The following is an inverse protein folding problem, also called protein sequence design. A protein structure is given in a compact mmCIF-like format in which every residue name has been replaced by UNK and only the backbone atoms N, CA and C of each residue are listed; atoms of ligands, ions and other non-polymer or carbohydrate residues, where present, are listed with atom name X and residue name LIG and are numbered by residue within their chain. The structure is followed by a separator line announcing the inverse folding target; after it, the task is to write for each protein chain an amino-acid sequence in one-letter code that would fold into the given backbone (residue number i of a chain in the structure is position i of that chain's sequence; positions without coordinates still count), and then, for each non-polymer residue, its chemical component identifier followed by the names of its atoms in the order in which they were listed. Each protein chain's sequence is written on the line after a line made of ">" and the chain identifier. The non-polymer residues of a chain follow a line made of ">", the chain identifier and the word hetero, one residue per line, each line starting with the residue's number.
data_IF_997489268167
#
_entry.id   IF_997489268167
#
_cell.length_a   1.000
_cell.length_b   1.000
_cell.length_c   1.000
_cell.angle_alpha   90.00
_cell.angle_beta   90.00
_cell.angle_gamma   90.00
#
_symmetry.space_group_name_H-M   'P 1'
#
loop_
_entity.id
_entity.type
_entity.pdbx_description
1 polymer ?
#
# COMPACT_ATOMS: atom_id res chain seq x y z
N UNK A 1 -10.39 2.52 -18.64
CA UNK A 1 -10.39 1.85 -17.46
C UNK A 1 -9.45 0.74 -17.06
N UNK A 2 -10.48 -0.09 -17.41
CA UNK A 2 -10.90 -1.90 -18.05
C UNK A 2 -8.99 -2.22 -18.65
N UNK A 3 -9.01 -2.01 -20.09
CA UNK A 3 -7.74 -2.06 -20.55
C UNK A 3 -6.87 -1.24 -20.15
N UNK A 4 -6.50 -0.56 -19.35
CA UNK A 4 -5.63 -0.10 -18.66
C UNK A 4 -4.73 -0.71 -17.65
N UNK A 5 -5.94 -1.58 -17.28
CA UNK A 5 -5.86 -2.45 -16.12
C UNK A 5 -4.55 -4.14 -16.85
N UNK A 6 -5.65 -4.59 -17.56
CA UNK A 6 -5.17 -5.61 -18.86
C UNK A 6 -4.26 -4.88 -19.27
N UNK A 7 -3.97 -4.12 -20.05
CA UNK A 7 -2.29 -4.40 -20.88
C UNK A 7 -1.58 -3.23 -20.05
N UNK A 8 -1.57 -2.64 -18.88
CA UNK A 8 -0.57 -1.74 -18.09
C UNK A 8 -0.40 -2.11 -17.02
N UNK A 9 -1.84 -2.57 -16.09
CA UNK A 9 -1.79 -2.71 -14.80
C UNK A 9 -0.75 -4.10 -14.31
N UNK A 10 -1.30 -5.18 -14.96
CA UNK A 10 -1.03 -6.28 -14.70
C UNK A 10 0.84 -6.48 -14.96
N UNK A 11 1.21 -5.81 -15.88
CA UNK A 11 2.73 -6.02 -16.04
C UNK A 11 3.72 -5.00 -15.51
N UNK A 12 3.05 -3.79 -15.00
CA UNK A 12 3.90 -2.63 -14.42
C UNK A 12 3.49 -2.40 -12.53
N UNK A 13 2.28 -3.37 -12.19
CA UNK A 13 2.16 -2.96 -10.96
C UNK A 13 2.81 -3.81 -9.66
N UNK A 14 3.11 -3.71 -8.64
CA UNK A 14 3.45 -4.65 -7.62
C UNK A 14 1.93 -5.10 -7.11
N UNK A 15 1.86 -6.46 -6.35
CA UNK A 15 0.83 -7.28 -6.38
C UNK A 15 -0.34 -6.42 -5.22
N UNK A 16 0.35 -5.71 -4.27
CA UNK A 16 -0.59 -5.09 -3.57
C UNK A 16 -1.30 -3.47 -3.96
N UNK A 17 0.03 -3.35 -5.17
CA UNK A 17 -0.60 -1.82 -5.87
C UNK A 17 -1.92 -2.13 -6.61
N UNK A 18 -1.92 -3.41 -7.62
CA UNK A 18 -2.96 -4.11 -8.32
C UNK A 18 -4.21 -4.37 -7.17
N UNK A 19 -3.82 -4.90 -6.35
CA UNK A 19 -5.23 -5.45 -5.34
C UNK A 19 -5.97 -3.87 -5.01
N UNK A 20 -5.23 -3.26 -4.46
CA UNK A 20 -5.55 -1.94 -4.09
C UNK A 20 -5.92 -0.91 -5.29
N UNK A 21 -5.21 -1.07 -6.00
CA UNK A 21 -5.99 -0.05 -7.90
C UNK A 21 -7.73 -0.85 -8.06
N UNK A 22 -7.29 -2.44 -8.09
CA UNK A 22 -8.73 -2.54 -8.59
C UNK A 22 -9.65 -2.91 -8.01
N UNK A 23 -9.62 -2.91 -6.13
CA UNK A 23 -10.79 -2.21 -5.12
C UNK A 23 -11.17 -1.53 -5.20
N UNK A 24 -10.27 0.33 -5.44
CA UNK A 24 -10.54 1.29 -6.08
C UNK A 24 -11.43 1.75 -7.06
N UNK A 25 -11.17 0.76 -8.32
CA UNK A 25 -11.75 0.78 -9.58
C UNK A 25 -13.19 0.12 -8.96
N UNK A 26 -13.40 -1.08 -8.62
CA UNK A 26 -14.64 -1.77 -8.81
C UNK A 26 -15.38 -0.89 -7.82
N UNK A 27 -15.12 -0.44 -6.64
CA UNK A 27 -15.50 0.00 -5.42
C UNK A 27 -15.86 1.65 -5.80
N UNK A 28 -15.35 2.61 -6.44
CA UNK A 28 -15.29 3.76 -6.31
C UNK A 28 -15.62 4.51 -8.17
N UNK A 29 -15.05 3.63 -8.52
CA UNK A 29 -14.83 4.28 -9.97
C UNK A 29 -15.87 4.20 -11.19
N UNK A 30 -15.56 2.56 -12.11
CA UNK A 30 -16.85 1.92 -12.58
C UNK A 30 -18.17 2.16 -12.16
N UNK A 31 -18.83 2.01 -10.56
CA UNK A 31 -19.92 2.17 -10.51
C UNK A 31 -20.34 3.82 -10.57
N UNK A 32 -20.02 4.59 -10.92
CA UNK A 32 -20.22 6.16 -10.43
C UNK A 32 -19.58 6.47 -12.19
N UNK A 33 -18.83 6.29 -12.42
CA UNK A 33 -18.23 6.93 -14.08
C UNK A 33 -18.01 6.29 -15.07
N UNK A 34 -18.09 4.77 -14.59
CA UNK A 34 -17.85 3.77 -15.73
C UNK A 34 -17.98 3.35 -16.85
N UNK A 35 -19.37 4.01 -17.04
CA UNK A 35 -19.87 4.31 -18.78
C UNK A 35 -20.07 5.82 -19.02
N UNK A 36 -18.94 6.88 -18.41
CA UNK A 36 -18.84 7.98 -19.00
C UNK A 36 -17.98 7.94 -20.17
N UNK A 37 -18.57 8.75 -21.45
CA UNK A 37 -17.58 8.63 -22.27
C UNK A 37 -16.46 9.80 -22.31
N UNK A 38 -15.22 9.11 -22.94
CA UNK A 38 -13.93 9.72 -23.05
C UNK A 38 -13.99 11.27 -23.05
N UNK A 39 -15.11 11.65 -24.32
CA UNK A 39 -14.93 13.36 -24.48
C UNK A 39 -15.76 13.84 -23.87
N UNK A 40 -16.64 13.44 -22.67
CA UNK A 40 -17.64 14.16 -21.88
C UNK A 40 -16.29 14.13 -20.08
N UNK A 41 -15.20 13.53 -20.30
CA UNK A 41 -14.73 13.66 -18.77
C UNK A 41 -13.51 14.89 -19.29
N UNK A 42 -13.86 16.28 -18.72
CA UNK A 42 -13.06 17.14 -18.72
C UNK A 42 -12.72 17.16 -17.11
N UNK A 43 -12.08 18.48 -16.78
CA UNK A 43 -11.13 18.71 -15.43
C UNK A 43 -12.67 19.06 -14.39
N UNK A 44 -13.53 19.68 -14.71
CA UNK A 44 -14.55 20.14 -14.42
C UNK A 44 -15.95 18.29 -13.71
N UNK A 45 -15.99 17.67 -15.20
CA UNK A 45 -16.28 16.55 -14.33
C UNK A 45 -15.67 15.53 -13.33
N UNK A 46 -14.14 16.18 -13.64
CA UNK A 46 -13.40 14.82 -12.46
C UNK A 46 -13.73 15.65 -11.26
N UNK A 47 -13.35 16.94 -10.90
CA UNK A 47 -14.23 17.60 -10.03
C UNK A 47 -15.15 17.70 -8.97
N UNK A 48 -16.34 17.69 -9.84
CA UNK A 48 -17.81 16.85 -9.50
C UNK A 48 -17.33 15.68 -9.01
N UNK A 49 -17.28 14.82 -9.46
CA UNK A 49 -16.55 13.41 -9.21
C UNK A 49 -16.24 13.26 -7.48
N UNK A 50 -15.25 13.68 -7.27
CA UNK A 50 -14.69 13.93 -6.16
C UNK A 50 -15.59 14.55 -5.08
N UNK A 51 -15.81 15.74 -5.64
CA UNK A 51 -17.34 15.97 -4.56
C UNK A 51 -18.24 15.28 -4.28
N UNK A 52 -18.55 14.42 -5.44
CA UNK A 52 -19.65 13.39 -5.08
C UNK A 52 -19.11 11.90 -4.57
N UNK A 53 -17.71 11.51 -4.27
CA UNK A 53 -17.17 10.33 -3.71
C UNK A 53 -17.53 11.13 -2.14
N UNK A 54 -16.83 11.70 -1.63
CA UNK A 54 -17.37 12.36 -0.26
C UNK A 54 -18.47 12.07 0.51
N UNK A 55 -19.47 12.11 -0.45
CA UNK A 55 -20.87 11.88 -0.22
C UNK A 55 -21.25 10.87 0.08
N UNK A 56 -20.53 9.68 -0.51
CA UNK A 56 -21.18 8.21 -0.80
C UNK A 56 -20.23 7.93 1.01
N UNK A 57 -21.09 6.36 1.27
CA UNK A 57 -20.75 5.63 2.16
C UNK A 57 -19.31 4.83 1.60
N UNK A 58 -18.62 5.06 2.69
CA UNK A 58 -17.23 4.53 2.37
C UNK A 58 -17.40 2.60 2.19
N UNK A 59 -17.21 2.42 1.54
CA UNK A 59 -17.03 0.78 1.35
C UNK A 59 -16.58 -0.02 2.82
N UNK A 60 -17.28 -1.09 3.30
CA UNK A 60 -16.58 -1.54 4.34
C UNK A 60 -15.90 -2.92 3.85
N UNK A 61 -14.10 -2.87 4.00
CA UNK A 61 -14.13 -4.13 3.81
C UNK A 61 -14.37 -5.53 4.47
N UNK A 62 -14.48 -6.33 3.61
CA UNK A 62 -15.05 -7.96 4.45
C UNK A 62 -14.20 -8.18 5.17
N UNK A 63 -12.68 -8.15 5.71
CA UNK A 63 -11.85 -8.76 6.68
C UNK A 63 -12.38 -8.01 7.60
N UNK A 64 -12.31 -6.45 7.70
CA UNK A 64 -12.74 -5.56 8.52
C UNK A 64 -13.72 -4.90 8.75
N UNK A 65 -14.69 -5.82 9.55
CA UNK A 65 -15.98 -6.01 10.31
C UNK A 65 -16.41 -4.64 10.30
N UNK A 66 -15.98 -3.20 10.74
CA UNK A 66 -15.79 -2.25 11.14
C UNK A 66 -15.22 -1.08 9.80
N UNK A 67 -15.88 0.17 9.21
CA UNK A 67 -15.14 0.95 8.62
C UNK A 67 -15.02 2.09 9.92
N UNK A 68 -13.32 2.76 9.69
CA UNK A 68 -13.07 3.71 10.71
C UNK A 68 -14.20 5.17 10.46
N UNK A 69 -14.42 5.16 9.08
CA UNK A 69 -15.23 6.40 8.34
C UNK A 69 -16.57 6.16 8.08
N UNK A 70 -17.64 6.95 8.29
CA UNK A 70 -18.99 6.39 7.27
C UNK A 70 -19.08 6.80 6.00
N UNK A 71 -18.52 7.70 5.49
CA UNK A 71 -18.39 8.58 4.30
C UNK A 71 -16.63 8.25 3.75
N UNK A 72 -16.80 7.94 2.00
CA UNK A 72 -15.33 8.08 1.66
C UNK A 72 -14.40 8.89 2.40
N UNK A 73 -13.20 9.23 2.59
CA UNK A 73 -12.66 9.54 3.26
C UNK A 73 -11.66 10.56 2.25
N UNK A 74 -11.17 11.73 2.30
CA UNK A 74 -9.81 12.71 1.45
C UNK A 74 -8.92 12.36 0.74
N UNK A 75 -8.02 10.80 1.80
CA UNK A 75 -7.34 9.86 1.51
C UNK A 75 -7.86 9.34 0.82
N UNK A 76 -9.11 8.29 0.25
CA UNK A 76 -9.45 7.58 -0.57
C UNK A 76 -10.15 8.44 -2.13
N UNK A 77 -9.98 9.49 -1.78
CA UNK A 77 -10.30 10.46 -2.86
C UNK A 77 -9.13 10.86 -3.63
N UNK A 78 -7.87 11.14 -3.11
CA UNK A 78 -6.78 11.20 -3.28
C UNK A 78 -5.87 9.93 -3.70
N UNK A 79 -6.45 8.74 -3.68
CA UNK A 79 -5.45 7.38 -4.14
C UNK A 79 -6.79 7.45 -5.18
N UNK A 80 -8.02 7.58 -5.43
CA UNK A 80 -8.57 7.63 -7.19
C UNK A 80 -8.10 8.36 -7.71
N UNK A 81 -7.82 9.58 -7.25
CA UNK A 81 -7.28 10.70 -8.46
C UNK A 81 -5.75 10.46 -8.73
N UNK A 82 -4.90 9.97 -8.14
CA UNK A 82 -3.47 9.15 -8.20
C UNK A 82 -3.91 8.20 -9.30
N UNK A 83 -4.88 7.16 -8.99
CA UNK A 83 -5.09 5.99 -9.97
C UNK A 83 -5.83 6.65 -11.52
N UNK A 84 -6.58 7.97 -11.83
CA UNK A 84 -6.92 7.80 -13.02
C UNK A 84 -6.13 8.94 -13.32
N UNK A 85 -5.39 9.58 -12.41
CA UNK A 85 -4.24 10.75 -13.59
C UNK A 85 -3.51 9.98 -14.14
N UNK A 86 -2.70 8.97 -13.50
CA UNK A 86 -1.78 7.87 -14.30
C UNK A 86 -2.68 6.92 -15.46
N UNK A 87 -4.12 6.85 -15.35
CA UNK A 87 -4.96 5.81 -16.59
C UNK A 87 -5.32 7.33 -17.74
N UNK A 88 -5.50 8.51 -16.95
CA UNK A 88 -5.46 9.31 -18.24
C UNK A 88 -4.19 9.30 -18.84
N UNK A 89 -3.35 9.62 -18.13
CA UNK A 89 -1.89 10.32 -18.87
C UNK A 89 -1.22 8.61 -19.86
N UNK A 90 -1.70 6.98 -19.54
CA UNK A 90 -1.68 6.54 -20.47
C UNK A 90 -2.38 6.52 -21.64
N UNK A 91 -3.78 7.05 -21.27
CA UNK A 91 -4.88 7.42 -22.14
C UNK A 91 -4.49 8.46 -23.46
N UNK A 92 -4.07 9.58 -22.97
CA UNK A 92 -3.01 10.18 -23.81
C UNK A 92 -1.73 9.89 -24.68
N UNK A 93 -1.48 8.86 -23.73
CA UNK A 93 0.05 8.23 -24.94
C UNK A 93 -0.83 7.41 -25.93
N UNK A 94 -1.31 6.65 -25.31
CA UNK A 94 -2.26 6.16 -26.36
C UNK A 94 -3.49 6.19 -27.21
N UNK A 95 -3.05 8.27 -27.42
CA UNK A 95 -4.20 8.56 -28.21
C UNK A 95 -5.67 8.43 -28.47
N UNK A 96 -5.54 7.93 -27.20
CA UNK A 96 -7.33 8.53 -26.80
C UNK A 96 -8.09 9.50 -26.71
N UNK A 97 -7.19 10.61 -25.97
CA UNK A 97 -7.35 11.78 -25.56
C UNK A 97 -6.25 12.44 -25.43
N UNK A 98 -6.50 13.90 -26.02
CA UNK A 98 -5.78 14.90 -26.12
C UNK A 98 -4.82 15.23 -24.73
N UNK A 99 -5.73 15.45 -23.59
CA UNK A 99 -4.79 15.79 -22.73
C UNK A 99 -5.29 15.20 -21.54
N UNK A 100 -4.92 15.31 -20.15
CA UNK A 100 -5.26 14.61 -19.00
C UNK A 100 -6.02 15.65 -18.08
N UNK A 101 -7.25 15.31 -17.91
CA UNK A 101 -8.24 15.94 -17.26
C UNK A 101 -7.83 16.39 -15.80
N UNK A 102 -7.22 15.36 -15.30
CA UNK A 102 -6.61 15.21 -13.94
C UNK A 102 -5.58 15.79 -13.08
N UNK A 103 -4.67 16.56 -14.85
CA UNK A 103 -3.63 17.30 -14.04
C UNK A 103 -3.79 18.25 -13.01
N UNK A 104 -5.20 19.15 -14.03
CA UNK A 104 -5.33 20.67 -13.28
C UNK A 104 -6.53 20.70 -12.26
N UNK A 105 -6.88 18.94 -11.83
CA UNK A 105 -8.13 19.01 -11.63
C UNK A 105 -7.95 19.10 -9.46
N UNK A 106 -8.41 20.22 -8.84
CA UNK A 106 -8.22 20.39 -7.49
C UNK A 106 -8.85 19.16 -6.97
N UNK A 107 -7.90 18.46 -5.83
CA UNK A 107 -8.12 17.41 -4.94
C UNK A 107 -8.67 17.78 -3.62
N UNK A 108 -9.37 17.51 -2.84
CA UNK A 108 -10.03 17.43 -1.46
C UNK A 108 -8.94 17.60 -0.56
N UNK A 109 -8.54 18.65 0.11
CA UNK A 109 -7.63 18.78 1.08
C UNK A 109 -7.73 17.73 2.41
N UNK A 110 -6.62 16.62 2.26
CA UNK A 110 -6.71 15.89 3.61
C UNK A 110 -5.51 16.46 4.58
N UNK A 111 -6.47 16.21 5.87
CA UNK A 111 -5.66 16.97 7.38
C UNK A 111 -4.93 15.58 7.79
N UNK A 112 -3.90 15.21 7.83
CA UNK A 112 -3.30 14.53 8.58
C UNK A 112 -3.61 14.45 9.96
N UNK A 113 -4.18 13.28 10.88
CA UNK A 113 -4.23 12.95 12.16
C UNK A 113 -2.57 12.78 12.79
N UNK A 114 -2.23 13.67 13.46
CA UNK A 114 -1.19 13.33 13.99
C UNK A 114 -1.18 11.71 14.84
N UNK A 115 -0.45 10.86 14.51
CA UNK A 115 -0.41 9.62 15.49
C UNK A 115 0.56 9.64 16.03
N UNK A 116 0.26 9.49 17.68
CA UNK A 116 0.91 8.79 19.02
C UNK A 116 1.91 8.26 18.78
N UNK A 117 2.96 8.77 19.02
CA UNK A 117 4.58 7.57 18.91
C UNK A 117 4.91 7.42 20.59
N UNK A 118 5.57 6.16 20.34
CA UNK A 118 5.10 5.44 22.06
C UNK A 118 6.59 5.76 21.92
N UNK A 119 6.96 6.89 23.21
CA UNK A 119 7.97 7.07 24.45
C UNK A 119 8.63 6.07 24.71
N UNK A 120 9.80 5.50 25.09
CA UNK A 120 10.70 4.52 25.90
C UNK A 120 9.94 4.28 27.07
N UNK A 121 9.68 4.71 27.99
CA UNK A 121 8.60 5.07 28.85
C UNK A 121 7.31 3.92 28.64
N UNK A 122 6.52 4.28 27.35
CA UNK A 122 5.52 3.49 27.06
C UNK A 122 5.96 1.69 26.31
N UNK A 123 6.81 2.09 25.88
CA UNK A 123 7.61 0.59 25.26
C UNK A 123 7.72 -0.03 26.60
N UNK A 124 8.51 0.09 27.64
CA UNK A 124 8.64 -0.84 28.42
C UNK A 124 7.80 -0.63 29.54
N UNK A 125 6.72 0.03 29.33
CA UNK A 125 5.48 -0.67 30.05
C UNK A 125 4.67 -1.49 29.06
N UNK A 126 4.93 -1.36 28.20
CA UNK A 126 3.90 -2.62 26.94
C UNK A 126 4.85 -3.71 27.29
N UNK A 127 5.93 -3.96 27.05
CA UNK A 127 7.06 -5.26 27.38
C UNK A 127 6.57 -6.13 28.57
N UNK A 128 6.70 -5.07 29.84
CA UNK A 128 6.09 -5.27 31.00
C UNK A 128 5.18 -5.94 31.39
N UNK A 129 3.96 -5.14 30.57
CA UNK A 129 2.52 -6.16 30.55
C UNK A 129 2.06 -7.33 29.61
N UNK A 130 3.49 -7.32 28.43
CA UNK A 130 3.03 -8.21 27.63
C UNK A 130 3.16 -10.03 28.03
N UNK A 131 2.46 -10.87 27.98
CA UNK A 131 2.15 -11.89 28.01
C UNK A 131 2.98 -13.11 26.86
N UNK A 132 2.79 -12.58 26.06
CA UNK A 132 3.39 -13.27 24.98
C UNK A 132 5.05 -12.98 24.38
N UNK A 133 5.63 -13.93 24.38
CA UNK A 133 6.61 -13.66 24.36
C UNK A 133 7.38 -13.60 22.73
N UNK A 134 6.25 -13.83 21.69
CA UNK A 134 6.44 -13.45 20.43
C UNK A 134 6.21 -12.19 20.11
N UNK A 135 5.56 -11.52 20.92
CA UNK A 135 4.72 -10.32 20.68
C UNK A 135 6.03 -9.21 21.42
N UNK A 136 6.50 -9.22 22.28
CA UNK A 136 7.71 -9.05 23.16
C UNK A 136 9.06 -8.78 21.91
N UNK A 137 9.07 -9.96 21.42
CA UNK A 137 10.19 -10.00 20.30
C UNK A 137 9.88 -8.98 19.39
N UNK A 138 9.00 -9.36 18.55
CA UNK A 138 8.19 -8.45 17.54
C UNK A 138 8.13 -6.90 18.26
N UNK A 139 7.87 -6.26 19.33
CA UNK A 139 7.91 -4.94 19.92
C UNK A 139 9.07 -4.73 19.74
N UNK A 140 10.17 -5.61 20.09
CA UNK A 140 11.69 -4.83 20.33
C UNK A 140 12.38 -4.89 19.32
N UNK A 141 12.37 -6.28 18.26
CA UNK A 141 12.97 -5.78 16.93
C UNK A 141 12.01 -4.59 15.77
N UNK A 142 10.84 -4.68 16.33
CA UNK A 142 10.54 -3.52 15.43
C UNK A 142 10.88 -2.39 15.70
N UNK A 143 11.32 -1.62 17.00
CA UNK A 143 11.98 -0.76 17.54
C UNK A 143 13.38 -0.66 17.87
N UNK A 144 13.99 -1.65 17.87
CA UNK A 144 15.32 -1.65 18.04
C UNK A 144 16.01 -1.15 16.33
N UNK A 145 15.16 -1.84 15.57
CA UNK A 145 16.02 -2.19 13.81
C UNK A 145 14.92 -1.16 13.40
N UNK A 146 13.88 -0.55 13.32
CA UNK A 146 12.79 0.18 12.92
C UNK A 146 12.07 -0.55 11.46
N UNK A 147 11.87 -1.83 11.94
CA UNK A 147 11.51 -2.75 10.60
C UNK A 147 10.26 -2.42 10.40
N UNK A 148 9.64 -2.63 9.56
CA UNK A 148 8.04 -2.49 9.01
C UNK A 148 7.24 -3.89 9.22
N UNK A 149 6.08 -3.87 9.60
CA UNK A 149 5.60 -4.98 10.08
C UNK A 149 5.76 -6.06 8.65
N UNK A 150 5.30 -6.39 7.41
CA UNK A 150 6.38 -7.02 6.29
C UNK A 150 7.30 -7.53 6.50
N UNK A 151 8.05 -6.80 7.08
CA UNK A 151 9.80 -6.69 6.97
C UNK A 151 9.71 -7.81 8.71
N UNK A 152 9.40 -7.31 9.44
CA UNK A 152 9.21 -8.11 10.26
C UNK A 152 8.76 -9.68 10.32
N UNK A 153 7.38 -9.72 9.91
CA UNK A 153 7.11 -10.76 9.73
C UNK A 153 7.93 -12.29 8.07
N UNK A 154 8.04 -11.13 7.74
CA UNK A 154 9.37 -11.63 6.26
C UNK A 154 10.44 -12.10 6.92
N UNK A 155 10.71 -11.95 8.17
CA UNK A 155 12.55 -12.32 9.25
C UNK A 155 12.02 -14.02 9.00
N UNK A 156 13.75 -14.69 8.47
CA UNK A 156 13.95 -16.02 8.31
C UNK A 156 15.39 -15.95 9.34
N UNK A 157 15.68 -17.29 9.88
CA UNK A 157 16.88 -17.45 10.34
C UNK A 157 18.05 -17.52 9.30
N UNK A 158 17.71 -17.20 8.06
CA UNK A 158 18.69 -17.13 7.40
C UNK A 158 19.25 -16.04 6.89
N UNK A 159 18.28 -14.68 7.50
CA UNK A 159 19.02 -13.14 7.51
C UNK A 159 19.37 -12.86 8.89
N UNK A 160 19.82 -13.80 9.78
CA UNK A 160 20.06 -13.77 11.21
C UNK A 160 21.26 -13.80 11.53
N UNK A 161 22.29 -13.71 12.24
CA UNK A 161 23.23 -14.01 12.67
C UNK A 161 23.61 -13.57 13.99
N UNK A 162 23.25 -14.33 15.15
CA UNK A 162 23.19 -14.15 16.19
C UNK A 162 24.33 -14.99 17.57
N UNK A 163 25.19 -15.69 16.87
CA UNK A 163 26.08 -16.64 16.98
C UNK A 163 26.84 -16.32 17.73
N UNK A 164 27.50 -16.99 18.95
CA UNK A 164 27.97 -16.47 20.34
C UNK A 164 29.41 -15.40 20.09
N UNK A 165 30.02 -16.25 18.87
CA UNK A 165 31.07 -15.42 18.15
C UNK A 165 31.03 -14.20 17.54
N UNK A 166 29.36 -14.12 16.83
CA UNK A 166 29.26 -13.03 16.19
C UNK A 166 28.81 -12.34 17.35
N UNK A 167 28.32 -12.18 18.37
CA UNK A 167 27.95 -11.60 19.56
C UNK A 167 29.42 -10.75 20.12
N UNK A 168 30.30 -11.92 20.16
CA UNK A 168 31.66 -11.62 21.00
C UNK A 168 32.28 -10.40 19.79
N UNK A 169 32.34 -10.88 18.58
CA UNK A 169 32.77 -9.81 18.25
C UNK A 169 32.79 -8.49 17.63
N UNK A 170 31.26 -8.23 17.84
CA UNK A 170 30.57 -6.97 17.85
C UNK A 170 30.10 -6.95 16.42
N UNK A 171 29.59 -8.34 15.64
CA UNK A 171 29.19 -8.51 14.15
C UNK A 171 27.93 -8.93 13.86
N UNK A 172 26.88 -9.20 14.69
CA UNK A 172 25.73 -9.78 15.17
C UNK A 172 24.80 -8.66 14.13
N UNK A 173 23.87 -9.43 13.58
CA UNK A 173 23.32 -8.44 12.18
C UNK A 173 21.89 -9.52 11.96
N UNK A 174 21.21 -8.53 11.74
CA UNK A 174 19.89 -8.58 11.11
C UNK A 174 19.87 -8.42 9.76
N UNK A 175 19.60 -9.01 9.01
CA UNK A 175 19.73 -8.92 6.97
C UNK A 175 18.30 -8.69 6.39
N UNK A 176 17.69 -7.21 6.28
CA UNK A 176 16.60 -7.49 6.04
C UNK A 176 16.47 -7.33 4.00
N UNK A 177 15.83 -8.60 3.73
CA UNK A 177 16.30 -8.87 2.10
C UNK A 177 14.61 -9.01 1.91
N UNK A 178 13.35 -9.71 2.04
CA UNK A 178 12.34 -9.83 2.30
C UNK A 178 11.39 -9.52 2.94
N UNK A 179 9.61 -9.20 3.06
CA UNK A 179 8.81 -9.17 3.59
C UNK A 179 7.19 -10.05 3.07
N UNK A 180 6.83 -10.26 4.13
CA UNK A 180 5.29 -10.98 3.96
C UNK A 180 4.76 -9.89 3.85
N UNK A 181 3.55 -10.24 2.70
CA UNK A 181 2.50 -9.40 2.53
C UNK A 181 1.35 -10.27 2.09
N UNK A 182 0.27 -9.93 3.07
CA UNK A 182 -1.11 -10.24 2.86
C UNK A 182 -1.80 -9.87 2.04
N UNK A 183 -2.10 -10.71 0.62
CA UNK A 183 -2.68 -10.54 -0.49
C UNK A 183 -3.76 -11.75 -0.34
N UNK A 184 -5.03 -11.17 -1.09
CA UNK A 184 -5.98 -12.44 -2.02
C UNK A 184 -6.14 -12.64 -2.86
N UNK A 185 -6.81 -14.34 -2.85
CA UNK A 185 -6.52 -15.19 -3.26
C UNK A 185 -7.52 -14.71 -4.93
N UNK A 186 -8.26 -13.93 -4.88
CA UNK A 186 -8.76 -13.49 -5.83
C UNK A 186 -7.76 -12.82 -6.99
N UNK A 187 -6.80 -11.93 -6.09
CA UNK A 187 -5.94 -10.80 -6.73
C UNK A 187 -4.50 -12.22 -7.54
N UNK A 188 -3.93 -12.94 -6.94
CA UNK A 188 -3.70 -13.60 -7.30
C UNK A 188 -3.90 -14.75 -8.53
N UNK A 189 -4.89 -15.20 -8.38
CA UNK A 189 -5.46 -16.04 -10.03
C UNK A 189 -5.72 -15.20 -10.99
N UNK A 190 -5.37 -13.81 -10.35
CA UNK A 190 -5.82 -12.64 -11.91
C UNK A 190 -4.45 -12.36 -12.41
N UNK A 191 -3.27 -12.71 -11.66
CA UNK A 191 -1.90 -12.81 -12.26
C UNK A 191 -1.56 -14.22 -12.49
N UNK A 192 -0.85 -13.80 -13.95
CA UNK A 192 -0.07 -15.28 -14.47
C UNK A 192 1.72 -15.05 -13.00
N UNK A 193 1.92 -16.31 -12.89
CA UNK A 193 3.06 -17.26 -12.22
C UNK A 193 4.31 -16.34 -11.97
N UNK A 194 4.73 -15.74 -13.55
CA UNK A 194 5.85 -14.98 -13.89
C UNK A 194 5.59 -13.73 -13.49
N UNK A 195 4.59 -12.99 -13.24
CA UNK A 195 4.53 -11.62 -12.65
C UNK A 195 4.20 -11.77 -11.14
N UNK A 196 4.18 -13.10 -10.73
CA UNK A 196 4.12 -13.07 -9.08
C UNK A 196 5.78 -13.21 -8.82
N UNK A 197 6.22 -13.77 -9.70
CA UNK A 197 7.90 -14.11 -9.49
C UNK A 197 8.54 -12.65 -9.70
N UNK A 198 7.91 -11.82 -10.26
CA UNK A 198 8.47 -10.40 -10.70
C UNK A 198 8.73 -9.57 -9.84
N UNK A 199 7.26 -9.47 -8.71
CA UNK A 199 6.79 -8.48 -7.76
C UNK A 199 7.70 -8.52 -6.53
N UNK A 200 7.95 -9.92 -5.99
CA UNK A 200 8.98 -10.35 -5.03
C UNK A 200 10.14 -9.89 -4.99
N UNK A 201 10.66 -9.41 -6.07
CA UNK A 201 11.94 -8.65 -6.47
C UNK A 201 12.03 -7.15 -6.31
N UNK A 202 11.28 -6.57 -6.77
CA UNK A 202 11.34 -4.96 -6.92
C UNK A 202 11.06 -4.58 -5.32
N UNK A 203 12.42 -3.86 -4.78
CA UNK A 203 12.32 -3.50 -3.67
C UNK A 203 13.34 -3.29 -2.84
N UNK A 204 13.87 -4.08 -2.31
CA UNK A 204 14.68 -4.16 -1.26
C UNK A 204 16.27 -3.98 -1.68
N UNK A 205 17.41 -3.16 -1.33
CA UNK A 205 18.25 -2.88 -1.29
C UNK A 205 19.67 -3.90 -0.64
N UNK A 206 19.96 -4.81 -1.28
CA UNK A 206 20.90 -5.83 -1.30
C UNK A 206 21.85 -5.11 0.09
N UNK A 207 22.21 -4.46 0.44
CA UNK A 207 23.12 -4.09 1.27
C UNK A 207 22.45 -3.21 2.51
N UNK A 208 21.29 -3.27 3.02
CA UNK A 208 20.65 -2.75 4.25
C UNK A 208 20.84 -3.58 5.32
N UNK A 209 22.36 -3.68 5.69
CA UNK A 209 22.59 -4.60 6.55
C UNK A 209 22.63 -3.37 7.97
N UNK A 210 21.67 -3.84 8.89
CA UNK A 210 21.25 -3.73 10.21
C UNK A 210 22.00 -3.76 11.11
N UNK A 211 23.18 -3.36 11.53
CA UNK A 211 24.48 -4.02 13.21
C UNK A 211 23.49 -3.49 14.15
N UNK A 212 23.52 -5.18 15.39
CA UNK A 212 22.73 -4.88 16.28
C UNK A 212 23.44 -4.32 17.28
N UNK A 213 23.16 -3.20 18.18
CA UNK A 213 24.02 -2.54 18.79
C UNK A 213 24.64 -3.59 19.89
#
# INVERSE_FOLDING_TARGET
>A
ITEYVALYGKENWALSTYEGNVSLINNYILPIIGDAKLSEINTRFIERYYQSLLKRRAVINPLNKTSRNEFVSSSTVRDVNKLLRNCFEQAVKWELMEKNPCTHATVPKHKSQKRDIWTADTLMYALSVCEDERLKLAINLSFSCSLRLGELLGLTWDCVDISPEAIEENRAYVFINKESQRIRKESLNALDSQQLSASGRKGLDPQAQLLLP
#
